data_IF_558743298096
#
_entry.id   IF_558743298096
#
_cell.length_a   1.000
_cell.length_b   1.000
_cell.length_c   1.000
_cell.angle_alpha   90.00
_cell.angle_beta   90.00
_cell.angle_gamma   90.00
#
_symmetry.space_group_name_H-M   'P 1'
#
loop_
_entity.id
_entity.type
_entity.pdbx_description
1 polymer ?
#
# COMPACT_ATOMS: atom_id res chain seq x y z
N UNK A 1 -3.65 -8.03 -40.45
CA UNK A 1 -3.64 -7.61 -39.31
C UNK A 1 -2.94 -8.74 -38.15
N UNK A 2 -2.22 -9.88 -38.65
CA UNK A 2 -1.68 -10.45 -37.69
C UNK A 2 0.02 -10.93 -37.55
N UNK A 3 0.21 -9.17 -37.76
CA UNK A 3 1.92 -9.37 -37.62
C UNK A 3 2.24 -8.83 -36.28
N UNK A 4 1.16 -8.46 -35.73
CA UNK A 4 1.63 -7.51 -34.28
C UNK A 4 1.24 -8.48 -33.32
N UNK A 5 0.60 -10.07 -33.42
CA UNK A 5 0.45 -11.04 -32.41
C UNK A 5 0.67 -12.15 -32.71
N UNK A 6 2.00 -12.08 -33.56
CA UNK A 6 3.12 -13.30 -33.74
C UNK A 6 4.53 -12.57 -33.05
N UNK A 7 4.49 -11.68 -32.41
CA UNK A 7 5.42 -10.82 -31.97
C UNK A 7 5.77 -12.01 -30.88
N UNK A 8 6.66 -12.62 -30.97
CA UNK A 8 7.12 -13.25 -30.04
C UNK A 8 8.08 -12.47 -28.87
N UNK A 9 8.48 -12.60 -27.66
CA UNK A 9 9.24 -12.17 -26.31
C UNK A 9 10.44 -11.54 -27.01
N UNK A 10 11.23 -12.19 -28.42
CA UNK A 10 12.52 -11.81 -28.79
C UNK A 10 12.18 -10.13 -29.79
N UNK A 11 11.15 -10.53 -30.38
CA UNK A 11 10.79 -9.36 -31.03
C UNK A 11 10.53 -7.83 -29.83
N UNK A 12 9.46 -8.04 -29.12
CA UNK A 12 9.52 -6.75 -28.28
C UNK A 12 10.71 -6.94 -27.29
N UNK A 13 11.75 -7.27 -27.16
CA UNK A 13 13.15 -7.12 -26.49
C UNK A 13 13.81 -6.19 -27.27
N UNK A 14 13.98 -6.27 -28.77
CA UNK A 14 14.50 -5.91 -29.90
C UNK A 14 13.96 -4.61 -30.04
N UNK A 15 12.99 -4.38 -30.06
CA UNK A 15 12.12 -2.92 -29.84
C UNK A 15 12.58 -1.93 -28.76
N UNK A 16 12.48 -2.69 -27.46
CA UNK A 16 12.92 -1.94 -26.42
C UNK A 16 13.85 -1.74 -26.18
N UNK A 17 15.28 -2.73 -26.99
CA UNK A 17 16.38 -2.07 -27.10
C UNK A 17 16.99 -0.81 -28.29
N UNK A 18 16.34 -0.58 -29.00
CA UNK A 18 16.16 0.08 -29.77
C UNK A 18 16.00 1.39 -29.39
N UNK A 19 14.69 1.66 -29.04
CA UNK A 19 13.92 2.52 -28.22
C UNK A 19 15.15 2.93 -26.85
N UNK A 20 15.54 2.16 -26.19
CA UNK A 20 16.01 2.29 -25.49
C UNK A 20 17.27 2.84 -25.45
N UNK A 21 18.05 2.65 -26.78
CA UNK A 21 18.98 3.67 -27.39
C UNK A 21 19.13 4.81 -27.48
N UNK A 22 17.68 5.24 -28.14
CA UNK A 22 17.13 6.31 -28.85
C UNK A 22 17.02 7.34 -27.62
N UNK A 23 16.16 7.02 -26.74
CA UNK A 23 15.98 7.80 -25.63
C UNK A 23 16.91 7.74 -24.16
N UNK A 24 18.00 6.21 -24.45
CA UNK A 24 19.07 6.38 -23.32
C UNK A 24 18.53 5.83 -21.67
N UNK A 25 19.42 4.75 -21.20
CA UNK A 25 19.33 4.36 -19.70
C UNK A 25 18.40 5.31 -18.63
N UNK A 26 18.61 6.67 -19.06
CA UNK A 26 18.58 7.75 -18.31
C UNK A 26 17.03 8.06 -18.20
N UNK A 27 16.78 8.10 -19.40
CA UNK A 27 15.19 8.49 -19.47
C UNK A 27 13.81 8.03 -19.40
N UNK A 28 13.92 6.72 -19.15
CA UNK A 28 12.85 5.91 -18.71
C UNK A 28 12.52 6.14 -17.15
N UNK A 29 14.01 6.04 -16.22
CA UNK A 29 13.51 6.00 -14.91
C UNK A 29 13.03 7.28 -14.44
N UNK A 30 13.78 8.60 -15.27
CA UNK A 30 13.61 10.18 -14.89
C UNK A 30 12.12 10.08 -15.56
N UNK A 31 11.50 10.10 -16.51
CA UNK A 31 9.96 9.92 -16.75
C UNK A 31 9.31 9.11 -15.86
N UNK A 32 9.36 8.21 -15.56
CA UNK A 32 8.64 7.25 -14.56
C UNK A 32 8.97 8.04 -13.44
N UNK A 33 9.97 8.84 -12.51
CA UNK A 33 9.80 9.64 -11.31
C UNK A 33 9.67 10.57 -11.38
N UNK A 34 9.00 11.55 -12.41
CA UNK A 34 8.34 12.21 -12.88
C UNK A 34 7.06 12.32 -13.09
N UNK A 35 6.43 11.23 -13.88
CA UNK A 35 4.81 10.50 -14.02
C UNK A 35 4.85 10.13 -12.22
N UNK A 36 5.53 9.36 -10.97
CA UNK A 36 5.43 9.03 -10.19
C UNK A 36 5.23 10.00 -8.99
N UNK A 37 5.65 11.29 -9.51
CA UNK A 37 5.88 12.55 -8.57
C UNK A 37 4.51 12.89 -9.00
N UNK A 38 4.08 13.53 -10.24
CA UNK A 38 2.80 13.85 -10.70
C UNK A 38 1.56 13.36 -10.04
N UNK A 39 1.42 11.68 -10.55
CA UNK A 39 0.44 10.87 -10.18
C UNK A 39 0.47 11.11 -8.21
N UNK A 40 1.49 11.17 -7.43
CA UNK A 40 1.53 11.09 -5.99
C UNK A 40 0.99 12.53 -5.70
N UNK A 41 1.38 13.54 -6.41
CA UNK A 41 0.38 14.86 -6.38
C UNK A 41 -1.32 15.23 -6.56
N UNK A 42 -1.49 14.52 -7.28
CA UNK A 42 -2.50 14.40 -8.16
C UNK A 42 -3.61 13.16 -6.76
N UNK A 43 -3.11 12.29 -6.60
CA UNK A 43 -3.77 11.29 -5.63
C UNK A 43 -4.20 12.26 -4.31
N UNK A 44 -3.04 12.80 -3.80
CA UNK A 44 -3.42 14.01 -2.77
C UNK A 44 -4.00 14.82 -2.92
N UNK A 45 -4.06 15.81 -3.69
CA UNK A 45 -5.21 16.56 -4.22
C UNK A 45 -6.56 15.74 -4.24
N UNK A 46 -6.50 14.96 -4.99
CA UNK A 46 -7.98 14.08 -4.67
C UNK A 46 -8.44 13.36 -3.54
N UNK A 47 -7.57 13.10 -2.88
CA UNK A 47 -8.05 12.31 -1.64
C UNK A 47 -8.37 13.82 -0.51
N UNK A 48 -7.68 14.91 -0.63
CA UNK A 48 -8.30 15.94 0.40
C UNK A 48 -9.70 16.61 0.11
N UNK A 49 -9.68 16.75 -1.42
CA UNK A 49 -11.24 16.99 -1.99
C UNK A 49 -12.15 15.83 -1.72
N UNK A 50 -11.69 14.71 -1.24
CA UNK A 50 -12.66 13.69 -0.84
C UNK A 50 -12.76 13.81 0.62
N UNK A 51 -12.11 14.36 1.20
CA UNK A 51 -11.95 14.14 2.66
C UNK A 51 -13.41 15.83 3.10
N UNK A 52 -12.80 16.77 2.23
CA UNK A 52 -13.38 17.61 2.38
C UNK A 52 -14.91 17.57 1.85
N UNK A 53 -15.49 16.54 0.89
CA UNK A 53 -16.39 16.62 -0.03
C UNK A 53 -17.63 15.40 0.91
N UNK A 54 -16.61 14.67 1.63
CA UNK A 54 -17.08 13.69 2.53
C UNK A 54 -17.29 14.61 3.92
N UNK A 55 -16.80 15.58 4.58
CA UNK A 55 -17.44 16.19 5.52
C UNK A 55 -18.46 16.53 5.26
N UNK A 56 -18.31 17.63 4.26
CA UNK A 56 -19.69 18.52 3.21
C UNK A 56 -20.79 17.60 3.89
N UNK A 57 -20.93 16.49 3.02
CA UNK A 57 -21.99 15.36 3.24
C UNK A 57 -22.34 15.27 4.75
N UNK A 58 -21.38 14.50 5.46
CA UNK A 58 -21.39 14.64 6.97
C UNK A 58 -22.58 15.23 7.45
N UNK A 59 -22.13 16.70 7.52
CA UNK A 59 -23.13 17.96 8.39
C UNK A 59 -24.21 18.13 7.75
N UNK A 60 -24.31 18.31 5.92
CA UNK A 60 -25.59 18.34 5.59
C UNK A 60 -26.40 16.90 6.13
N UNK A 61 -25.64 15.99 6.44
CA UNK A 61 -26.65 14.70 6.67
C UNK A 61 -26.91 15.12 8.41
N UNK A 62 -26.34 15.87 8.95
CA UNK A 62 -26.67 15.85 10.37
C UNK A 62 -27.87 16.95 10.82
N UNK A 63 -27.54 18.26 9.36
CA UNK A 63 -28.77 19.35 9.59
C UNK A 63 -30.10 18.41 9.43
N UNK A 64 -30.16 17.20 8.21
CA UNK A 64 -31.93 16.62 7.56
C UNK A 64 -31.60 15.60 8.47
N UNK A 65 -32.44 15.44 10.01
CA UNK A 65 -32.37 14.26 10.71
C UNK A 65 -33.09 12.94 9.53
N UNK A 66 -33.06 12.56 8.98
CA UNK A 66 -32.77 11.30 8.00
C UNK A 66 -32.92 10.16 9.28
N UNK A 67 -33.81 10.15 10.05
CA UNK A 67 -34.19 8.68 10.64
C UNK A 67 -34.07 7.61 9.59
N UNK A 68 -32.64 7.17 9.52
CA UNK A 68 -32.74 5.36 8.15
C UNK A 68 -33.25 4.67 8.85
N UNK A 69 -34.75 4.00 8.74
CA UNK A 69 -35.59 2.75 9.39
C UNK A 69 -34.77 1.52 9.26
N UNK A 70 -33.27 1.15 8.81
CA UNK A 70 -33.38 0.05 8.59
C UNK A 70 -31.82 -0.28 9.18
N UNK A 71 -31.19 -0.08 9.95
CA UNK A 71 -30.07 -0.54 10.57
C UNK A 71 -30.50 -1.43 12.19
N UNK A 72 -30.98 -2.64 11.94
CA UNK A 72 -31.00 -3.34 13.25
C UNK A 72 -30.48 -4.59 12.45
N UNK A 73 -29.08 -5.01 13.26
CA UNK A 73 -28.38 -5.74 13.61
C UNK A 73 -28.03 -7.12 12.79
N UNK A 74 -26.80 -7.59 12.80
CA UNK A 74 -26.40 -8.52 12.66
C UNK A 74 -24.54 -9.13 13.07
N UNK A 75 -24.55 -8.91 15.03
CA UNK A 75 -23.36 -9.95 14.73
C UNK A 75 -23.51 -11.12 14.99
N UNK A 76 -22.78 -11.86 14.28
CA UNK A 76 -22.56 -13.21 14.56
C UNK A 76 -21.28 -13.93 13.31
N UNK A 77 -20.11 -14.07 14.06
CA UNK A 77 -19.16 -14.58 14.16
C UNK A 77 -18.88 -16.05 13.24
N UNK A 78 -17.42 -16.27 12.71
CA UNK A 78 -17.52 -17.76 12.15
C UNK A 78 -17.97 -18.76 10.87
N UNK A 79 -16.93 -18.80 10.01
CA UNK A 79 -16.19 -20.19 10.10
C UNK A 79 -15.50 -19.90 8.59
N UNK A 80 -14.24 -20.02 8.73
CA UNK A 80 -13.06 -20.87 8.00
C UNK A 80 -13.23 -21.16 6.36
N UNK A 81 -12.76 -20.39 5.75
CA UNK A 81 -11.60 -21.15 4.98
C UNK A 81 -9.79 -20.28 4.50
N UNK A 82 -9.25 -21.07 5.13
CA UNK A 82 -7.64 -20.65 4.85
C UNK A 82 -7.49 -20.87 3.20
N UNK A 83 -6.50 -19.95 2.75
CA UNK A 83 -5.65 -20.56 1.88
C UNK A 83 -4.34 -19.16 1.61
N UNK A 84 -3.66 -18.93 2.54
CA UNK A 84 -2.33 -18.99 2.67
C UNK A 84 -1.48 -17.85 1.28
N UNK A 85 -0.96 -16.74 0.85
CA UNK A 85 -0.04 -16.91 2.00
C UNK A 85 0.76 -15.26 1.12
N UNK A 86 0.86 -14.52 2.07
CA UNK A 86 2.15 -13.36 2.11
C UNK A 86 2.20 -11.78 1.22
N UNK A 87 1.68 -10.98 1.05
CA UNK A 87 3.27 -9.64 1.56
C UNK A 87 2.94 -9.15 3.13
N UNK A 88 3.72 -9.25 4.20
CA UNK A 88 3.51 -8.77 5.31
C UNK A 88 4.40 -6.88 5.60
N UNK A 89 3.94 -5.96 5.88
CA UNK A 89 3.83 -4.60 5.99
C UNK A 89 5.43 -5.28 7.64
N UNK A 90 6.57 -4.65 7.53
CA UNK A 90 7.10 -4.13 8.88
C UNK A 90 7.09 -3.25 9.54
N UNK A 91 6.15 -3.28 10.38
CA UNK A 91 6.19 -1.75 11.37
C UNK A 91 7.01 -1.96 12.47
N UNK A 92 7.40 -1.15 12.94
CA UNK A 92 8.56 -1.19 14.16
C UNK A 92 8.64 -1.23 15.47
N UNK A 93 9.26 -1.90 16.49
CA UNK A 93 9.36 -2.36 17.40
C UNK A 93 9.04 -0.68 18.47
N UNK A 94 8.31 -0.54 19.44
CA UNK A 94 8.83 -0.02 20.85
C UNK A 94 9.15 -1.06 22.05
N UNK A 95 10.67 -0.81 22.30
CA UNK A 95 11.26 -1.31 23.35
C UNK A 95 10.86 -1.09 24.45
N UNK A 96 10.87 -2.05 25.79
CA UNK A 96 10.81 -1.46 27.17
C UNK A 96 11.37 -2.52 27.81
N UNK A 97 12.19 -1.92 28.48
CA UNK A 97 12.90 -2.48 29.96
C UNK A 97 12.71 -3.55 30.61
N UNK A 98 13.65 -4.43 30.35
CA UNK A 98 14.17 -5.89 31.60
C UNK A 98 15.53 -5.44 32.19
N UNK A 99 15.82 -4.83 33.57
CA UNK A 99 16.59 -5.53 34.24
C UNK A 99 17.34 -6.67 34.02
N UNK A 100 19.12 -6.03 33.76
CA UNK A 100 20.02 -7.07 33.85
C UNK A 100 20.56 -7.18 34.94
N UNK A 101 20.51 -8.43 35.54
CA UNK A 101 21.19 -8.79 36.98
C UNK A 101 23.14 -8.97 37.16
N UNK A 102 23.38 -7.73 38.12
CA UNK A 102 24.67 -7.83 38.03
C UNK A 102 24.96 -9.10 39.16
N UNK A 103 25.69 -10.06 38.87
CA UNK A 103 26.62 -10.77 39.93
C UNK A 103 26.45 -10.86 41.83
N UNK A 104 26.09 -12.59 41.63
CA UNK A 104 27.08 -13.04 42.55
C UNK A 104 27.70 -14.16 42.15
N UNK A 105 28.78 -13.98 41.94
CA UNK A 105 30.36 -14.89 42.02
C UNK A 105 30.00 -15.24 43.32
N UNK A 106 29.82 -16.41 44.87
CA UNK A 106 30.63 -16.43 45.14
C UNK A 106 30.93 -17.93 45.32
N UNK A 107 31.71 -18.58 45.51
CA UNK A 107 32.02 -20.17 45.93
C UNK A 107 31.47 -21.06 46.59
N UNK A 108 31.05 -22.61 45.96
CA UNK A 108 31.30 -23.60 46.29
C UNK A 108 31.97 -24.19 47.14
N UNK A 109 31.89 -24.44 48.47
CA UNK A 109 32.91 -25.07 49.46
C UNK A 109 32.07 -26.17 50.02
N UNK A 110 31.83 -26.99 49.56
CA UNK A 110 31.76 -28.38 50.47
C UNK A 110 31.44 -29.78 48.94
#
# INVERSE_FOLDING_TARGET
MLLFFNISGGEILLIVIVVYLVFGPKKIPELARMLGKGINELRRATDDIKREFNREVDNVKKDIHVEDPFKSKNEKTTASSKTDTSYKKPEESPGNNTTEGEAKTDSDLK
#
